data_IF_418523124301
#
_entry.id   IF_418523124301
#
_cell.length_a   1.000
_cell.length_b   1.000
_cell.length_c   1.000
_cell.angle_alpha   90.00
_cell.angle_beta   90.00
_cell.angle_gamma   90.00
#
_symmetry.space_group_name_H-M   'P 1'
#
loop_
_entity.id
_entity.type
_entity.pdbx_description
1 polymer ?
#
# COMPACT_ATOMS: atom_id res chain seq x y z
N UNK A 1 0.10 17.27 -1.83
CA UNK A 1 0.81 15.91 -2.19
C UNK A 1 1.42 15.59 -1.33
N UNK A 2 1.85 15.76 0.07
CA UNK A 2 2.42 15.48 1.33
C UNK A 2 1.22 14.53 2.05
N UNK A 3 0.12 15.49 2.22
CA UNK A 3 -1.34 14.98 3.09
C UNK A 3 -2.01 14.04 2.57
N UNK A 4 -2.09 13.71 1.12
CA UNK A 4 -2.85 13.29 0.43
C UNK A 4 -1.89 11.93 0.33
N UNK A 5 -0.87 11.84 -0.03
CA UNK A 5 0.11 10.18 0.51
C UNK A 5 -0.22 9.70 1.62
N UNK A 6 -0.09 10.18 2.63
CA UNK A 6 0.22 9.99 4.15
C UNK A 6 -1.76 9.68 4.17
N UNK A 7 -2.50 10.48 3.98
CA UNK A 7 -3.75 9.98 3.49
C UNK A 7 -3.80 8.56 3.05
N UNK A 8 -3.51 8.36 2.11
CA UNK A 8 -3.17 6.93 1.26
C UNK A 8 -2.85 5.86 1.72
N UNK A 9 -1.96 6.16 2.60
CA UNK A 9 -0.79 4.82 3.16
C UNK A 9 -1.74 4.75 4.33
N UNK A 10 -2.28 5.78 5.16
CA UNK A 10 -3.40 5.31 6.18
C UNK A 10 -4.45 4.27 6.24
N UNK A 11 -5.25 4.94 4.96
CA UNK A 11 -5.83 4.61 4.06
C UNK A 11 -5.92 2.66 3.78
N UNK A 12 -4.24 2.34 3.13
CA UNK A 12 -4.50 1.15 2.87
C UNK A 12 -3.85 0.34 4.05
N UNK A 13 -3.53 0.85 5.15
CA UNK A 13 -2.52 0.06 6.15
C UNK A 13 -3.77 -0.43 6.98
N UNK A 14 -5.18 0.35 6.43
CA UNK A 14 -6.42 0.43 7.76
C UNK A 14 -7.62 -0.72 7.08
N UNK A 15 -7.24 -0.74 5.98
CA UNK A 15 -8.43 -1.44 5.14
C UNK A 15 -8.13 -2.87 5.48
N UNK A 16 -9.74 -3.38 5.71
CA UNK A 16 -9.58 -4.89 5.38
C UNK A 16 -8.76 -5.84 4.61
N UNK A 17 -8.41 -6.79 5.13
CA UNK A 17 -8.14 -7.74 3.90
C UNK A 17 -8.83 -8.92 4.10
N UNK A 18 -9.55 -9.25 2.89
CA UNK A 18 -10.17 -10.13 2.91
C UNK A 18 -9.78 -10.99 1.92
N UNK A 19 -9.63 -12.62 1.98
CA UNK A 19 -9.92 -13.49 1.23
C UNK A 19 -10.94 -14.08 1.10
N UNK A 20 -11.46 -14.94 0.08
CA UNK A 20 -12.73 -15.45 -0.88
C UNK A 20 -12.14 -16.80 -0.61
N UNK A 21 -12.89 -17.82 -0.02
CA UNK A 21 -12.70 -18.94 0.70
C UNK A 21 -13.80 -19.77 0.39
N UNK A 22 -13.50 -20.90 -0.27
CA UNK A 22 -14.98 -21.76 -1.16
C UNK A 22 -14.58 -22.19 -2.63
N UNK A 23 -14.55 -22.97 -3.34
CA UNK A 23 -14.59 -23.14 -4.65
C UNK A 23 -15.86 -22.60 -5.29
N UNK A 24 -15.61 -22.15 -6.49
CA UNK A 24 -16.50 -21.71 -7.60
C UNK A 24 -17.54 -20.26 -7.17
N UNK A 25 -18.39 -20.25 -7.65
CA UNK A 25 -19.72 -19.27 -7.34
C UNK A 25 -20.27 -19.05 -5.80
N UNK A 26 -19.81 -19.70 -5.05
CA UNK A 26 -19.94 -19.81 -3.48
C UNK A 26 -19.30 -19.18 -2.43
N UNK A 27 -17.96 -19.02 -3.28
CA UNK A 27 -16.74 -18.36 -1.80
C UNK A 27 -17.25 -17.06 -1.12
N UNK A 28 -17.53 -17.37 -0.23
CA UNK A 28 -17.89 -16.32 1.15
C UNK A 28 -16.64 -15.31 1.39
N UNK A 29 -17.01 -14.09 1.37
CA UNK A 29 -15.96 -13.24 1.81
C UNK A 29 -15.74 -13.56 3.37
N UNK A 30 -14.23 -13.85 3.71
CA UNK A 30 -13.74 -13.95 5.13
C UNK A 30 -12.85 -12.85 5.71
N UNK A 31 -12.83 -12.23 6.51
CA UNK A 31 -12.25 -11.21 7.07
C UNK A 31 -11.17 -11.18 7.70
N UNK A 32 -9.92 -11.33 7.15
CA UNK A 32 -8.39 -11.99 8.18
C UNK A 32 -7.84 -10.57 9.05
N UNK A 33 -8.79 -9.39 9.02
CA UNK A 33 -7.79 -8.33 10.00
C UNK A 33 -7.55 -7.21 8.75
N UNK A 34 -6.31 -6.43 9.21
CA UNK A 34 -5.55 -5.50 8.20
C UNK A 34 -3.80 -5.99 7.98
N UNK A 35 -3.11 -4.92 7.69
CA UNK A 35 -1.94 -4.44 7.32
C UNK A 35 -1.43 -4.61 8.77
N UNK A 36 -1.88 -4.56 10.27
CA UNK A 36 -1.63 -4.42 11.41
C UNK A 36 -1.71 -5.81 12.35
N UNK A 37 -3.17 -6.09 12.38
CA UNK A 37 -3.34 -7.11 13.22
C UNK A 37 -4.29 -8.31 12.28
N UNK A 38 -3.91 -9.59 12.18
CA UNK A 38 -4.31 -10.61 11.31
C UNK A 38 -4.94 -11.39 12.48
N UNK A 39 -6.26 -11.75 12.11
CA UNK A 39 -7.44 -12.40 12.22
C UNK A 39 -7.65 -14.13 11.59
N UNK A 40 -7.17 -14.91 11.98
CA UNK A 40 -8.26 -16.31 11.65
C UNK A 40 -8.98 -16.94 12.31
N UNK A 41 -9.61 -16.58 13.29
CA UNK A 41 -10.26 -16.89 14.03
C UNK A 41 -11.93 -17.82 13.60
N UNK A 42 -12.47 -16.93 12.25
CA UNK A 42 -13.23 -17.22 11.97
C UNK A 42 -12.96 -19.15 11.22
N UNK A 43 -11.82 -19.21 10.87
CA UNK A 43 -11.78 -20.79 10.61
C UNK A 43 -11.45 -21.36 11.66
N UNK A 44 -11.72 -21.47 12.68
CA UNK A 44 -11.57 -22.21 13.92
C UNK A 44 -12.38 -23.38 13.89
N UNK A 45 -13.60 -23.31 13.47
CA UNK A 45 -14.85 -24.09 13.56
C UNK A 45 -14.65 -24.82 12.28
N UNK A 46 -13.77 -24.98 11.47
CA UNK A 46 -13.59 -25.43 9.58
C UNK A 46 -12.91 -26.80 10.28
N UNK A 47 -12.96 -27.39 11.54
CA UNK A 47 -12.05 -28.29 11.62
C UNK A 47 -11.35 -29.50 11.32
N UNK A 48 -10.30 -29.38 11.18
CA UNK A 48 -9.38 -30.14 11.10
C UNK A 48 -8.54 -30.46 9.31
N UNK A 49 -7.48 -29.94 9.55
CA UNK A 49 -6.66 -29.86 8.22
C UNK A 49 -5.86 -28.62 8.03
N UNK A 50 -5.08 -28.91 6.91
CA UNK A 50 -4.18 -27.41 6.40
C UNK A 50 -4.80 -25.93 6.14
N UNK A 51 -6.55 -26.36 5.99
CA UNK A 51 -7.29 -25.15 5.59
C UNK A 51 -7.00 -23.97 6.51
N UNK A 52 -6.55 -23.83 8.00
CA UNK A 52 -6.15 -23.13 8.41
C UNK A 52 -4.52 -22.09 8.28
N UNK A 53 -3.64 -23.50 7.76
CA UNK A 53 -2.29 -23.11 7.45
C UNK A 53 -2.54 -22.22 6.34
N UNK A 54 -3.16 -22.69 5.04
CA UNK A 54 -3.58 -22.05 3.71
C UNK A 54 -4.72 -20.63 3.38
N UNK A 55 -5.29 -20.68 5.21
CA UNK A 55 -5.88 -18.98 5.69
C UNK A 55 -5.08 -18.30 5.35
N UNK A 56 -4.19 -18.70 6.69
CA UNK A 56 -3.21 -18.05 7.66
C UNK A 56 -1.93 -17.22 6.09
N UNK A 57 -1.74 -18.37 5.43
CA UNK A 57 -0.51 -18.10 4.43
C UNK A 57 -1.19 -17.03 3.43
N UNK A 58 -2.87 -17.53 2.75
CA UNK A 58 -3.30 -16.82 1.83
C UNK A 58 -3.37 -15.16 2.61
N UNK A 59 -3.76 -14.93 3.64
CA UNK A 59 -4.04 -13.79 4.62
C UNK A 59 -2.27 -12.89 5.19
N UNK A 60 -1.62 -14.02 4.97
CA UNK A 60 -0.19 -12.90 5.12
C UNK A 60 0.41 -12.22 3.61
N UNK A 61 0.18 -12.89 2.53
CA UNK A 61 1.07 -12.63 1.51
C UNK A 61 -0.05 -11.45 0.75
N UNK A 62 -1.57 -11.32 1.28
CA UNK A 62 -2.29 -10.31 1.11
C UNK A 62 -1.53 -9.15 1.83
N UNK A 63 -1.51 -9.12 3.03
CA UNK A 63 -0.52 -8.32 4.31
C UNK A 63 0.26 -7.42 3.27
N UNK A 64 1.43 -9.05 2.86
CA UNK A 64 2.85 -8.73 2.25
C UNK A 64 2.39 -7.27 1.17
N UNK A 65 1.42 -8.20 0.30
CA UNK A 65 0.44 -6.93 -0.97
C UNK A 65 0.34 -5.55 -0.73
N UNK A 66 -0.45 -5.39 0.60
CA UNK A 66 -0.63 -3.98 0.93
C UNK A 66 0.19 -3.36 1.46
N UNK A 67 1.40 -3.91 1.84
CA UNK A 67 2.36 -3.17 2.72
C UNK A 67 3.14 -2.74 1.52
N UNK A 68 3.71 -3.94 0.63
CA UNK A 68 4.07 -3.28 -0.32
C UNK A 68 3.50 -1.90 -1.37
N UNK A 69 2.75 -1.99 -1.66
CA UNK A 69 1.90 -1.21 -2.17
C UNK A 69 1.84 0.13 -1.70
N UNK A 70 1.95 -0.04 0.15
CA UNK A 70 2.31 1.23 0.83
C UNK A 70 3.69 1.81 0.36
N UNK A 71 4.42 1.10 0.70
CA UNK A 71 5.98 1.37 0.62
C UNK A 71 6.13 2.26 -1.21
N UNK A 72 5.18 1.24 -1.92
CA UNK A 72 4.76 2.25 -3.07
C UNK A 72 4.65 3.57 -3.26
N UNK A 73 3.36 3.66 -2.81
CA UNK A 73 3.32 5.12 -2.66
C UNK A 73 3.77 5.84 -1.79
N UNK A 74 4.02 5.27 -0.93
CA UNK A 74 5.61 6.40 0.39
C UNK A 74 6.52 6.80 -1.04
N UNK A 75 7.49 6.01 -1.28
CA UNK A 75 8.85 6.27 -2.47
C UNK A 75 8.21 6.87 -3.70
N UNK A 76 6.93 6.59 -4.30
CA UNK A 76 6.53 7.67 -5.31
C UNK A 76 6.15 8.96 -4.92
N UNK A 77 5.70 9.44 -3.70
CA UNK A 77 5.31 10.65 -3.00
C UNK A 77 6.73 11.27 -2.63
N UNK A 78 7.36 10.75 -1.92
CA UNK A 78 8.78 11.44 -1.77
C UNK A 78 10.03 11.57 -3.21
N UNK A 79 9.46 10.60 -4.18
CA UNK A 79 10.11 11.15 -5.57
C UNK A 79 9.75 12.55 -5.94
N UNK A 80 7.99 12.37 -5.99
CA UNK A 80 7.29 13.88 -6.56
C UNK A 80 7.68 14.67 -5.67
N UNK A 81 7.80 14.95 -4.35
CA UNK A 81 7.73 16.43 -3.76
C UNK A 81 9.92 16.34 -4.30
N UNK A 82 10.57 15.27 -4.44
CA UNK A 82 11.74 15.92 -4.35
C UNK A 82 11.80 16.26 -5.74
N UNK A 83 11.08 15.94 -6.80
CA UNK A 83 11.37 17.15 -8.34
C UNK A 83 10.25 17.87 -8.31
N UNK A 84 9.49 17.97 -7.30
CA UNK A 84 8.76 19.42 -7.25
C UNK A 84 9.66 20.71 -6.57
N UNK A 85 10.37 19.88 -5.36
CA UNK A 85 11.33 20.79 -5.05
C UNK A 85 12.72 21.46 -5.89
N UNK A 86 13.04 20.03 -6.69
CA UNK A 86 14.00 20.22 -7.61
C UNK A 86 13.56 21.47 -8.57
N UNK A 87 12.78 21.33 -9.23
CA UNK A 87 11.76 22.46 -10.32
C UNK A 87 12.24 23.79 -9.47
N UNK A 88 11.43 23.73 -8.18
CA UNK A 88 11.11 24.94 -7.89
C UNK A 88 12.56 25.53 -7.37
N UNK A 89 13.46 24.81 -7.54
CA UNK A 89 15.03 25.14 -6.97
C UNK A 89 15.33 26.06 -8.21
N UNK A 90 15.38 25.11 -9.78
CA UNK A 90 15.53 26.16 -10.47
C UNK A 90 15.57 27.41 -10.48
N UNK A 91 16.38 28.28 -10.59
CA UNK A 91 16.60 29.29 -10.84
C UNK A 91 16.13 29.68 -12.37
N UNK A 92 15.00 29.85 -13.54
CA UNK A 92 15.45 31.17 -14.00
C UNK A 92 16.84 31.84 -13.88
N UNK A 93 17.89 31.66 -14.13
CA UNK A 93 18.89 31.98 -13.98
C UNK A 93 19.12 33.50 -14.71
N UNK A 94 18.60 34.65 -14.30
CA UNK A 94 18.70 35.80 -14.97
C UNK A 94 20.33 36.09 -15.39
N UNK A 95 21.12 35.55 -14.44
CA UNK A 95 22.44 35.86 -14.45
C UNK A 95 23.22 35.17 -16.02
N UNK A 96 22.50 34.30 -16.42
CA UNK A 96 23.13 33.68 -17.93
C UNK A 96 22.39 34.86 -18.76
N UNK A 97 20.73 35.23 -19.13
CA UNK A 97 21.07 35.80 -20.08
C UNK A 97 21.71 37.60 -19.90
N UNK A 98 21.94 37.99 -18.56
CA UNK A 98 22.71 39.02 -18.28
C UNK A 98 24.39 38.72 -18.55
N UNK A 99 24.65 37.29 -19.10
CA UNK A 99 25.83 37.17 -19.49
C UNK A 99 26.00 37.20 -20.97
N UNK A 100 24.74 37.38 -21.75
CA UNK A 100 25.06 36.41 -23.31
C UNK A 100 24.50 37.99 -24.08
N UNK A 101 24.24 39.50 -23.17
CA UNK A 101 24.30 40.66 -23.83
C UNK A 101 25.43 41.44 -23.66
N UNK A 102 26.71 40.90 -23.42
CA UNK A 102 27.52 41.71 -23.00
C UNK A 102 28.84 40.64 -24.22
#
# INVERSE_FOLDING_TARGET
MAAIGVALVALLLIWPIGIRTGGGDHATPRICGNAFAGDVSQWHNDGDGPYRDLAYQACTTRRVDQVAMAVGVLAATVLGVTVLLARARRPTDPAERAASER
#
